data_IF_480331134899
#
_entry.id   IF_480331134899
#
_cell.length_a   1.000
_cell.length_b   1.000
_cell.length_c   1.000
_cell.angle_alpha   90.00
_cell.angle_beta   90.00
_cell.angle_gamma   90.00
#
_symmetry.space_group_name_H-M   'P 1'
#
loop_
_entity.id
_entity.type
_entity.pdbx_description
1 polymer ?
#
# COMPACT_ATOMS: atom_id res chain seq x y z
N UNK A 1 -5.96 4.42 0.72
CA UNK A 1 -6.27 5.12 -0.47
C UNK A 1 -6.57 6.43 -0.38
N UNK A 2 -7.16 6.81 0.63
CA UNK A 2 -7.77 8.00 0.95
C UNK A 2 -6.38 8.85 1.32
N UNK A 3 -5.93 8.79 2.11
CA UNK A 3 -4.75 9.52 2.45
C UNK A 3 -3.80 9.46 0.78
N UNK A 4 -3.77 9.03 -0.07
CA UNK A 4 -3.10 9.33 -1.53
C UNK A 4 -4.22 10.69 -1.95
N UNK A 5 -5.62 10.46 -1.77
CA UNK A 5 -6.60 11.14 -2.25
C UNK A 5 -6.29 11.95 -2.33
N UNK A 6 -6.31 12.48 -0.55
CA UNK A 6 -5.86 13.92 0.22
C UNK A 6 -4.70 14.29 -0.38
N UNK A 7 -3.62 13.39 -0.92
CA UNK A 7 -2.28 14.34 -0.96
C UNK A 7 -2.60 15.01 -2.16
N UNK A 8 -3.10 14.16 -3.16
CA UNK A 8 -3.60 14.94 -4.85
C UNK A 8 -4.01 16.05 -4.34
N UNK A 9 -5.18 16.69 -3.81
CA UNK A 9 -6.25 17.24 -3.57
C UNK A 9 -5.27 18.68 -2.40
N UNK A 10 -4.31 18.44 -1.72
CA UNK A 10 -3.14 18.86 -0.84
C UNK A 10 -2.22 19.86 -2.06
N UNK A 11 -1.90 18.83 -2.67
CA UNK A 11 -0.94 19.49 -4.07
C UNK A 11 -1.64 20.18 -4.88
N UNK A 12 -2.87 20.18 -5.20
CA UNK A 12 -3.14 21.03 -5.97
C UNK A 12 -3.89 22.32 -5.47
N UNK A 13 -4.20 22.76 -4.05
CA UNK A 13 -4.38 23.57 -3.12
C UNK A 13 -2.50 24.54 -3.34
N UNK A 14 -1.99 23.77 -3.24
CA UNK A 14 -0.65 24.93 -2.69
C UNK A 14 0.30 25.59 -4.35
N UNK A 15 0.63 26.74 -4.40
CA UNK A 15 1.32 27.16 -5.47
C UNK A 15 2.20 27.15 -5.35
N UNK A 16 3.07 26.32 -4.43
CA UNK A 16 4.34 26.10 -3.89
C UNK A 16 4.83 24.82 -4.89
N UNK A 17 3.69 23.60 -4.89
CA UNK A 17 3.97 23.20 -5.68
C UNK A 17 4.44 22.92 -7.09
N UNK A 18 3.85 24.18 -7.91
CA UNK A 18 3.83 23.89 -9.36
C UNK A 18 5.61 23.90 -9.83
N UNK A 19 5.89 22.90 -10.83
CA UNK A 19 7.02 22.40 -10.96
C UNK A 19 7.98 21.65 -10.26
N UNK A 20 7.14 21.02 -8.94
CA UNK A 20 8.13 19.95 -8.38
C UNK A 20 7.60 18.46 -8.81
N UNK A 21 8.42 17.55 -8.62
CA UNK A 21 8.33 15.79 -8.51
C UNK A 21 7.88 15.73 -6.94
N UNK A 22 7.15 15.57 -6.48
CA UNK A 22 6.68 15.32 -5.06
C UNK A 22 5.97 13.77 -4.81
N UNK A 23 6.56 12.59 -4.05
CA UNK A 23 6.04 11.49 -3.38
C UNK A 23 5.11 11.86 -2.40
N UNK A 24 3.92 11.02 -2.84
CA UNK A 24 3.05 10.43 -1.89
C UNK A 24 3.56 9.66 -0.94
N UNK A 25 3.95 9.46 -0.30
CA UNK A 25 4.60 8.46 0.91
C UNK A 25 4.56 8.12 2.41
N UNK A 26 4.18 7.32 3.28
CA UNK A 26 4.32 7.55 4.65
C UNK A 26 5.66 8.08 5.03
N UNK A 27 7.03 7.62 4.35
CA UNK A 27 8.16 7.38 4.42
C UNK A 27 8.45 6.39 5.63
N UNK A 28 7.91 5.19 6.01
CA UNK A 28 7.54 4.07 6.67
C UNK A 28 7.77 2.55 5.20
N UNK A 29 8.43 1.92 5.45
CA UNK A 29 8.64 0.40 4.96
C UNK A 29 8.08 -0.53 5.77
N UNK A 30 7.98 -1.56 5.17
CA UNK A 30 7.57 -2.99 5.59
C UNK A 30 8.05 -3.97 4.64
N UNK A 31 8.32 -5.08 5.18
CA UNK A 31 8.99 -6.69 4.40
C UNK A 31 7.45 -7.38 3.74
N UNK A 32 7.64 -7.60 3.27
CA UNK A 32 6.66 -8.31 2.56
C UNK A 32 6.36 -10.12 3.38
N UNK A 33 7.00 -10.10 4.30
CA UNK A 33 6.87 -11.04 5.31
C UNK A 33 5.97 -10.42 6.26
N UNK A 34 5.86 -9.26 6.55
CA UNK A 34 5.37 -8.66 7.92
C UNK A 34 4.38 -8.14 7.21
N UNK A 35 3.88 -7.78 5.94
CA UNK A 35 2.37 -7.80 5.15
C UNK A 35 1.91 -9.20 5.08
N UNK A 36 2.81 -9.95 4.96
CA UNK A 36 1.72 -11.51 4.61
C UNK A 36 1.35 -12.01 6.03
N UNK A 37 1.94 -11.53 7.49
CA UNK A 37 1.49 -11.92 8.81
C UNK A 37 0.94 -11.32 9.32
N UNK A 38 0.51 -9.90 9.00
CA UNK A 38 -0.41 -8.86 9.23
C UNK A 38 -1.86 -9.04 8.56
N UNK A 39 -1.67 -9.62 7.62
CA UNK A 39 -2.91 -10.33 6.57
C UNK A 39 -3.18 -11.39 7.17
N UNK A 40 -2.23 -12.44 7.39
CA UNK A 40 -2.72 -13.99 8.28
C UNK A 40 -3.57 -13.08 9.40
N UNK A 41 -2.95 -12.24 10.12
CA UNK A 41 -3.62 -12.32 11.58
C UNK A 41 -4.52 -11.38 11.52
N UNK A 42 -5.50 -11.15 10.30
CA UNK A 42 -6.67 -9.95 10.34
C UNK A 42 -7.65 -10.59 9.43
N UNK A 43 -6.98 -11.75 8.96
CA UNK A 43 -8.33 -12.48 7.67
C UNK A 43 -8.30 -14.39 8.54
N UNK A 44 -7.06 -14.69 8.40
CA UNK A 44 -7.47 -15.93 9.23
C UNK A 44 -5.99 -16.62 9.76
N UNK A 45 -6.05 -16.60 11.04
CA UNK A 45 -4.49 -16.65 12.06
C UNK A 45 -4.40 -18.01 11.82
N UNK A 46 -4.99 -19.29 10.98
CA UNK A 46 -4.75 -20.44 10.76
C UNK A 46 -4.13 -20.30 9.62
N UNK A 47 -3.88 -19.28 8.66
CA UNK A 47 -3.53 -19.58 7.52
C UNK A 47 -1.94 -19.81 7.94
N UNK A 48 -0.93 -20.92 6.88
CA UNK A 48 0.73 -20.75 6.68
C UNK A 48 0.90 -20.22 5.15
N UNK A 49 1.95 -19.49 5.57
CA UNK A 49 2.86 -19.02 4.48
C UNK A 49 3.56 -20.70 3.97
N UNK A 50 3.74 -20.71 2.62
CA UNK A 50 3.90 -22.03 2.12
C UNK A 50 4.99 -21.40 1.23
N UNK A 51 6.43 -22.31 0.89
CA UNK A 51 7.00 -21.49 -0.65
C UNK A 51 6.73 -22.18 -1.66
N UNK A 52 6.70 -21.88 -2.52
CA UNK A 52 6.18 -22.40 -4.11
C UNK A 52 7.62 -21.85 -5.04
N UNK A 53 8.18 -23.13 -5.62
CA UNK A 53 9.70 -22.99 -6.28
C UNK A 53 9.28 -22.36 -7.56
N UNK A 54 7.37 -22.57 -8.06
CA UNK A 54 7.32 -22.01 -9.81
C UNK A 54 6.72 -20.64 -9.81
N UNK A 55 6.77 -19.96 -8.04
CA UNK A 55 6.54 -18.69 -8.12
C UNK A 55 7.63 -17.70 -7.78
N UNK A 56 9.04 -18.30 -7.85
CA UNK A 56 10.16 -18.02 -7.82
C UNK A 56 10.28 -16.68 -8.91
N UNK A 57 10.45 -15.19 -8.47
CA UNK A 57 10.47 -14.66 -9.54
C UNK A 57 12.05 -14.06 -10.25
N UNK A 58 11.91 -14.02 -11.30
CA UNK A 58 13.38 -13.48 -11.75
C UNK A 58 14.24 -12.64 -10.69
N UNK A 59 15.62 -12.40 -10.57
CA UNK A 59 16.12 -11.50 -10.26
C UNK A 59 16.05 -10.07 -10.34
N UNK A 60 16.38 -10.18 -11.56
CA UNK A 60 16.00 -8.77 -12.43
C UNK A 60 14.80 -7.70 -12.39
N UNK A 61 13.31 -8.93 -11.65
CA UNK A 61 12.00 -8.19 -11.89
C UNK A 61 12.10 -8.00 -10.94
N UNK A 62 12.60 -7.86 -9.32
CA UNK A 62 12.46 -7.30 -8.53
C UNK A 62 13.20 -6.08 -7.87
N UNK A 63 12.24 -5.06 -6.88
CA UNK A 63 13.02 -4.14 -6.66
C UNK A 63 13.02 -4.66 -4.78
N UNK A 64 14.46 -4.80 -4.52
CA UNK A 64 14.74 -5.18 -3.46
C UNK A 64 14.03 -4.36 -2.02
N UNK A 65 13.86 -2.96 -2.15
CA UNK A 65 13.94 -1.80 -1.44
C UNK A 65 12.65 -0.93 -2.10
N UNK A 66 11.42 -0.26 -1.90
CA UNK A 66 10.96 0.79 -2.23
C UNK A 66 10.44 1.95 -1.01
N UNK A 67 11.53 2.55 -0.56
CA UNK A 67 11.00 3.83 0.47
C UNK A 67 11.12 5.02 0.10
N UNK A 68 9.84 5.06 -0.05
CA UNK A 68 8.96 6.75 -0.42
C UNK A 68 9.78 7.83 0.47
N UNK A 69 10.57 9.08 0.49
CA UNK A 69 10.75 10.22 1.54
C UNK A 69 9.09 11.27 1.13
N UNK A 70 8.75 11.30 2.12
CA UNK A 70 7.52 12.74 2.41
C UNK A 70 7.90 13.76 2.74
N UNK A 71 9.01 14.21 2.46
CA UNK A 71 9.36 15.95 3.56
C UNK A 71 9.15 16.18 2.30
N UNK A 72 9.12 16.64 1.33
CA UNK A 72 8.96 17.32 0.05
C UNK A 72 7.39 17.77 0.17
N UNK A 73 6.57 17.02 -0.01
CA UNK A 73 5.21 16.83 0.42
C UNK A 73 4.87 17.93 2.00
N UNK A 74 5.16 17.06 3.00
CA UNK A 74 5.07 17.93 4.41
C UNK A 74 5.32 19.51 4.37
N UNK A 75 6.25 19.50 3.47
CA UNK A 75 7.07 20.91 3.41
C UNK A 75 6.09 22.02 2.49
N UNK A 76 5.52 21.19 1.94
CA UNK A 76 4.65 22.28 0.63
C UNK A 76 3.33 21.93 0.86
N UNK A 77 2.51 21.77 1.85
CA UNK A 77 1.56 21.40 1.70
C UNK A 77 1.21 20.55 3.37
N UNK A 78 -0.23 20.75 3.68
CA UNK A 78 -1.12 20.68 4.92
C UNK A 78 -1.04 18.73 4.91
N UNK A 79 -0.40 18.12 3.83
CA UNK A 79 -0.98 17.29 3.88
C UNK A 79 0.17 16.13 5.09
N UNK A 80 -0.77 15.25 5.70
CA UNK A 80 -0.23 14.50 6.39
C UNK A 80 -0.75 12.70 6.85
N UNK A 81 0.04 11.77 6.49
CA UNK A 81 -0.92 10.77 6.27
C UNK A 81 -1.48 10.24 7.59
N UNK A 82 -3.20 9.79 7.82
CA UNK A 82 -4.13 9.40 8.71
C UNK A 82 -4.09 8.16 9.24
N UNK A 83 -3.87 7.39 8.38
CA UNK A 83 -4.12 6.03 8.32
C UNK A 83 -3.00 5.13 8.88
N UNK A 84 -3.09 4.19 10.20
CA UNK A 84 -2.20 3.31 9.93
C UNK A 84 -2.06 2.01 8.66
N UNK A 85 -1.03 1.01 8.88
CA UNK A 85 -0.75 0.66 7.51
C UNK A 85 -1.74 -0.80 8.56
N UNK A 86 -1.94 -0.69 9.50
CA UNK A 86 -3.48 -2.08 10.10
C UNK A 86 -4.64 -1.45 9.77
N UNK A 87 -4.84 -0.23 10.06
CA UNK A 87 -5.77 0.45 9.37
C UNK A 87 -6.24 -0.19 8.18
N UNK A 88 -5.68 0.59 7.26
CA UNK A 88 -5.53 1.07 6.20
C UNK A 88 -5.56 -0.92 5.14
N UNK A 89 -5.52 -1.84 5.43
CA UNK A 89 -5.48 -3.33 5.82
C UNK A 89 -6.77 -3.11 6.24
N UNK A 90 -7.22 -3.13 7.38
CA UNK A 90 -8.40 -3.76 8.03
C UNK A 90 -9.65 -3.03 7.07
N UNK A 91 -9.66 -1.80 6.89
CA UNK A 91 -10.81 -1.23 5.71
C UNK A 91 -10.80 -1.57 3.99
N UNK A 92 -9.61 -2.55 3.64
CA UNK A 92 -9.16 -3.30 2.57
C UNK A 92 -10.18 -3.91 2.77
N UNK A 93 -9.95 -5.15 3.56
CA UNK A 93 -10.51 -6.20 4.27
C UNK A 93 -11.69 -6.45 3.84
N UNK A 94 -12.56 -5.72 4.61
CA UNK A 94 -13.80 -5.27 4.59
C UNK A 94 -14.68 -4.78 3.49
N UNK A 95 -13.82 -3.90 2.64
CA UNK A 95 -14.30 -3.39 1.58
C UNK A 95 -14.48 -5.24 0.47
N UNK A 96 -13.20 -5.81 0.48
CA UNK A 96 -12.90 -6.93 -0.33
C UNK A 96 -14.16 -7.93 -0.21
N UNK A 97 -14.25 -8.16 1.66
CA UNK A 97 -15.22 -9.31 1.87
C UNK A 97 -16.73 -8.41 1.43
N UNK A 98 -17.20 -7.47 1.60
CA UNK A 98 -18.18 -6.95 0.65
C UNK A 98 -18.65 -6.50 -0.72
N UNK A 99 -17.73 -7.04 -1.72
CA UNK A 99 -17.64 -6.75 -3.09
C UNK A 99 -17.32 -8.03 -3.75
N UNK A 100 -17.05 -9.62 -3.02
CA UNK A 100 -16.54 -10.62 -2.89
C UNK A 100 -17.08 -11.07 -4.34
N UNK A 101 -18.27 -10.82 -5.03
CA UNK A 101 -18.93 -11.15 -6.33
C UNK A 101 -17.72 -10.36 -7.41
N UNK A 102 -17.76 -9.09 -7.41
CA UNK A 102 -16.91 -8.37 -8.25
C UNK A 102 -14.81 -9.08 -8.63
N UNK A 103 -14.58 -10.35 -7.42
CA UNK A 103 -13.39 -10.95 -7.70
C UNK A 103 -13.81 -12.09 -8.20
N UNK A 104 -12.96 -12.79 -8.81
CA UNK A 104 -12.44 -14.24 -9.37
C UNK A 104 -12.11 -14.82 -8.01
N UNK A 105 -12.47 -15.30 -7.25
CA UNK A 105 -11.88 -16.03 -6.09
C UNK A 105 -11.51 -17.39 -6.34
N UNK A 106 -11.57 -18.74 -7.50
CA UNK A 106 -11.30 -19.37 -7.54
C UNK A 106 -10.12 -19.32 -8.97
N UNK A 107 -9.93 -18.15 -9.26
CA UNK A 107 -9.56 -18.33 -10.68
C UNK A 107 -8.12 -17.50 -10.88
N UNK A 108 -6.85 -18.06 -10.77
CA UNK A 108 -6.09 -17.42 -11.05
C UNK A 108 -5.20 -17.49 -12.32
N UNK A 109 -6.06 -16.30 -12.50
CA UNK A 109 -5.18 -16.25 -14.19
C UNK A 109 -6.03 -14.64 -14.94
N UNK A 110 -5.31 -13.33 -15.06
CA UNK A 110 -5.14 -13.24 -16.46
C UNK A 110 -4.27 -11.94 -16.14
#
# INVERSE_FOLDING_TARGET
MKDTVNGFLEIMKSDKTIGEEINIATQKEISIGQLAEELIRQINPNAKIVYDNERIRPEKSEVERLLGSNEKIIRLTEWKPTYTFEEGIAETIEFIKKNMDKYKVDIYNL
#
